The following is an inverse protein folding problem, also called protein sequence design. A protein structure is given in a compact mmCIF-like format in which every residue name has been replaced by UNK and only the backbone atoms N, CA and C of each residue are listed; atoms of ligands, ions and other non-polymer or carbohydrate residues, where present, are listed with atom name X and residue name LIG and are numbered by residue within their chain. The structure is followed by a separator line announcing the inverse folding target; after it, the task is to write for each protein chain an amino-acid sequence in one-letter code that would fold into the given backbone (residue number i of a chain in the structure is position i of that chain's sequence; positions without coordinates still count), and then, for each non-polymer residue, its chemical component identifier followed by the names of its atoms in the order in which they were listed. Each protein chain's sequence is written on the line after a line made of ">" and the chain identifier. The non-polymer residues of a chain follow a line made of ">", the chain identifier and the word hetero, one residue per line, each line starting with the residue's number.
data_IF_345014889488
#
_entry.id   IF_345014889488
#
_cell.length_a   1.000
_cell.length_b   1.000
_cell.length_c   1.000
_cell.angle_alpha   90.00
_cell.angle_beta   90.00
_cell.angle_gamma   90.00
#
_symmetry.space_group_name_H-M   'P 1'
#
loop_
_entity.id
_entity.type
_entity.pdbx_description
1 polymer ?
#
# COMPACT_ATOMS: atom_id res chain seq x y z
N UNK A 1 55.99 -65.41 -21.68
CA UNK A 1 56.24 -65.16 -20.69
C UNK A 1 55.87 -63.97 -20.35
N UNK A 2 54.22 -63.23 -20.39
CA UNK A 2 53.98 -62.97 -18.62
C UNK A 2 53.82 -61.45 -18.89
N UNK A 3 53.29 -60.86 -17.79
CA UNK A 3 53.30 -59.48 -17.30
C UNK A 3 52.54 -58.37 -18.03
N UNK A 4 51.10 -58.05 -18.42
CA UNK A 4 50.28 -57.71 -17.18
C UNK A 4 50.47 -56.03 -17.18
N UNK A 5 50.37 -55.50 -17.66
CA UNK A 5 49.20 -53.95 -16.59
C UNK A 5 48.16 -53.36 -17.33
N UNK A 6 47.26 -52.94 -15.70
CA UNK A 6 46.00 -52.44 -16.01
C UNK A 6 45.79 -51.33 -16.92
N UNK A 7 44.83 -50.98 -16.83
CA UNK A 7 43.90 -49.86 -17.26
C UNK A 7 42.61 -49.96 -16.93
N UNK A 8 42.10 -49.76 -15.59
CA UNK A 8 40.95 -48.89 -14.98
C UNK A 8 40.56 -48.05 -15.73
N UNK A 9 39.46 -47.78 -16.65
CA UNK A 9 39.04 -46.52 -17.25
C UNK A 9 37.11 -46.86 -17.60
N UNK A 10 36.58 -46.78 -16.36
CA UNK A 10 35.24 -47.00 -16.43
C UNK A 10 34.25 -46.17 -16.81
N UNK A 11 33.66 -45.38 -17.61
CA UNK A 11 33.44 -44.18 -17.82
C UNK A 11 32.98 -43.89 -17.03
N UNK A 12 33.09 -42.33 -17.14
CA UNK A 12 32.44 -41.15 -16.19
C UNK A 12 30.86 -40.46 -16.67
N UNK A 13 29.88 -41.09 -16.12
CA UNK A 13 28.41 -40.41 -16.18
C UNK A 13 28.32 -39.62 -14.60
N UNK A 14 28.33 -38.61 -14.75
CA UNK A 14 27.26 -38.14 -13.69
C UNK A 14 25.79 -38.36 -14.10
N UNK A 15 25.16 -38.37 -13.27
CA UNK A 15 23.66 -38.56 -13.42
C UNK A 15 22.82 -38.03 -12.20
N UNK A 16 22.12 -36.83 -13.02
CA UNK A 16 21.11 -36.46 -11.59
C UNK A 16 21.47 -35.67 -10.57
N UNK A 17 21.62 -34.31 -10.93
CA UNK A 17 21.54 -33.06 -10.07
C UNK A 17 20.26 -32.88 -10.08
N UNK A 18 19.26 -33.75 -8.96
CA UNK A 18 17.96 -33.21 -8.87
C UNK A 18 17.51 -32.18 -8.63
N UNK A 19 17.93 -30.83 -8.80
CA UNK A 19 17.12 -29.24 -8.50
C UNK A 19 15.82 -29.43 -8.61
N UNK A 20 15.23 -29.43 -7.07
CA UNK A 20 14.00 -29.15 -6.66
C UNK A 20 13.87 -27.78 -6.56
N UNK A 21 13.15 -27.27 -7.76
CA UNK A 21 13.05 -25.71 -8.00
C UNK A 21 11.83 -25.90 -6.52
N UNK A 22 11.60 -25.27 -5.57
CA UNK A 22 10.92 -24.62 -4.99
C UNK A 22 10.43 -23.51 -5.13
N UNK A 23 9.06 -23.57 -5.86
CA UNK A 23 8.62 -22.76 -6.58
C UNK A 23 8.09 -21.72 -5.43
N UNK A 24 8.66 -20.97 -4.98
CA UNK A 24 8.31 -19.35 -4.38
C UNK A 24 7.21 -18.94 -4.75
N UNK A 25 5.88 -19.03 -4.69
CA UNK A 25 4.82 -18.21 -5.52
C UNK A 25 4.55 -16.77 -4.39
N UNK A 26 5.31 -16.27 -4.26
CA UNK A 26 5.03 -14.75 -3.63
C UNK A 26 3.68 -14.06 -4.23
N UNK A 27 2.65 -14.46 -3.72
CA UNK A 27 1.14 -13.56 -3.63
C UNK A 27 1.86 -12.15 -3.36
N UNK A 28 1.76 -11.44 -3.84
CA UNK A 28 1.83 -10.04 -3.96
C UNK A 28 0.33 -9.70 -4.20
N UNK A 29 -0.62 -9.73 -3.09
CA UNK A 29 -2.37 -9.22 -3.38
C UNK A 29 -1.93 -7.87 -3.05
N UNK A 30 -2.36 -6.92 -4.11
CA UNK A 30 -2.15 -5.48 -3.75
C UNK A 30 -3.31 -4.97 -2.83
N UNK A 31 -2.83 -4.59 -1.50
CA UNK A 31 -4.21 -4.49 -0.70
C UNK A 31 -4.75 -3.04 -0.82
N UNK A 32 -6.55 -3.08 -0.07
CA UNK A 32 -6.52 -2.02 -0.34
C UNK A 32 -6.21 -0.59 0.26
N UNK A 33 -6.35 0.30 -0.85
CA UNK A 33 -5.84 1.67 -0.36
C UNK A 33 -6.59 2.60 0.04
N UNK A 34 -6.67 3.99 0.94
CA UNK A 34 -7.38 4.76 0.98
C UNK A 34 -6.71 5.84 0.70
N UNK A 35 -7.14 7.08 0.35
CA UNK A 35 -6.51 8.41 0.23
C UNK A 35 -7.56 9.47 1.54
N UNK A 36 -6.61 9.80 2.36
CA UNK A 36 -7.03 10.34 3.35
C UNK A 36 -6.56 11.31 3.71
N UNK A 37 -7.66 12.35 4.44
CA UNK A 37 -7.19 13.68 4.74
C UNK A 37 -7.85 13.51 6.33
N UNK A 38 -7.02 14.37 7.05
CA UNK A 38 -7.54 14.24 8.65
C UNK A 38 -6.97 16.11 9.01
N UNK A 39 -7.62 16.08 10.26
CA UNK A 39 -7.66 17.59 10.88
C UNK A 39 -7.45 16.85 12.51
N UNK A 40 -6.85 17.84 13.12
CA UNK A 40 -6.04 17.29 14.39
C UNK A 40 -6.50 18.60 15.12
N UNK A 41 -7.32 18.40 16.03
CA UNK A 41 -8.27 19.26 17.24
C UNK A 41 -8.21 18.57 18.60
N UNK A 42 -8.26 19.95 19.71
CA UNK A 42 -7.89 19.52 20.81
C UNK A 42 -9.03 18.87 21.33
N UNK A 43 -10.42 18.77 21.21
CA UNK A 43 -11.62 18.69 22.01
C UNK A 43 -12.74 18.43 21.04
N UNK A 44 -13.48 17.01 21.80
CA UNK A 44 -14.75 16.67 20.59
C UNK A 44 -15.81 18.11 20.59
N UNK A 45 -15.84 19.15 21.29
CA UNK A 45 -16.75 20.07 21.25
C UNK A 45 -16.11 20.93 19.78
N UNK A 46 -14.70 21.14 19.26
CA UNK A 46 -14.09 21.48 18.25
C UNK A 46 -14.62 21.02 17.30
N UNK A 47 -14.37 19.50 17.10
CA UNK A 47 -14.37 18.32 15.91
C UNK A 47 -15.74 18.55 15.50
N UNK A 48 -17.01 18.62 16.40
CA UNK A 48 -18.59 18.49 16.03
C UNK A 48 -18.70 19.47 15.12
N UNK A 49 -17.75 20.82 16.07
CA UNK A 49 -18.10 22.00 15.14
C UNK A 49 -17.44 22.38 13.78
N UNK A 50 -16.56 22.11 13.79
CA UNK A 50 -15.67 22.19 12.72
C UNK A 50 -16.25 20.94 11.61
N UNK A 51 -16.77 20.09 12.41
CA UNK A 51 -17.58 19.04 11.21
C UNK A 51 -18.88 19.77 10.67
N UNK A 52 -19.46 20.68 11.45
CA UNK A 52 -20.82 21.22 11.16
C UNK A 52 -19.91 22.11 9.83
N UNK A 53 -18.93 22.93 9.98
CA UNK A 53 -18.56 23.67 9.14
C UNK A 53 -18.52 23.39 7.97
N UNK A 54 -17.57 22.21 7.73
CA UNK A 54 -17.21 21.23 6.90
C UNK A 54 -18.59 20.85 5.76
N UNK A 55 -19.77 20.79 6.79
CA UNK A 55 -20.95 20.07 5.59
C UNK A 55 -21.61 21.25 5.47
N UNK A 56 -21.46 22.05 6.38
CA UNK A 56 -22.09 23.46 5.53
C UNK A 56 -21.53 24.15 4.70
N UNK A 57 -20.44 24.16 4.43
CA UNK A 57 -19.35 24.17 3.52
C UNK A 57 -19.77 23.62 2.06
N UNK A 58 -20.83 22.55 1.71
CA UNK A 58 -20.18 21.51 0.86
C UNK A 58 -19.89 20.05 1.38
N UNK A 59 -19.24 20.03 2.02
CA UNK A 59 -19.50 18.46 2.29
C UNK A 59 -18.50 17.73 1.76
N UNK A 60 -16.92 18.50 1.08
CA UNK A 60 -16.47 18.10 0.06
C UNK A 60 -15.05 17.89 0.28
N UNK A 61 -14.04 17.68 -0.32
CA UNK A 61 -12.73 18.13 -0.27
C UNK A 61 -12.32 19.21 0.10
N UNK A 62 -13.06 20.59 -0.65
CA UNK A 62 -12.21 21.33 -0.61
C UNK A 62 -12.51 22.16 0.54
N UNK A 63 -14.06 22.34 1.20
CA UNK A 63 -14.47 22.74 2.31
C UNK A 63 -13.60 21.79 3.52
N UNK A 64 -13.32 20.55 3.39
CA UNK A 64 -12.27 20.00 4.35
C UNK A 64 -11.02 20.74 4.55
N UNK A 65 -10.39 20.68 3.19
CA UNK A 65 -8.95 21.65 3.19
C UNK A 65 -9.12 22.76 3.95
N UNK A 66 -9.74 23.57 2.88
CA UNK A 66 -10.37 24.75 3.99
C UNK A 66 -10.49 24.90 5.32
N UNK A 67 -11.12 24.38 6.33
CA UNK A 67 -11.43 24.14 7.64
C UNK A 67 -10.09 23.22 8.15
N UNK A 68 -9.04 22.97 7.40
CA UNK A 68 -8.16 22.42 8.22
C UNK A 68 -7.24 23.03 8.13
N UNK A 69 -6.36 23.84 7.25
CA UNK A 69 -5.89 25.26 6.88
C UNK A 69 -6.50 26.24 8.53
N UNK A 70 -7.72 26.53 8.48
CA UNK A 70 -8.05 27.35 9.70
C UNK A 70 -7.55 26.50 11.37
N UNK A 71 -8.49 24.82 11.06
CA UNK A 71 -8.66 24.65 13.00
C UNK A 71 -7.21 23.59 12.93
N UNK A 72 -6.88 23.07 12.10
CA UNK A 72 -5.97 22.06 12.24
C UNK A 72 -4.78 21.74 13.41
N UNK A 73 -4.62 21.64 14.22
CA UNK A 73 -3.17 21.10 15.14
C UNK A 73 -2.42 20.62 14.30
N UNK A 74 -2.32 19.69 13.88
CA UNK A 74 -1.02 19.23 12.83
C UNK A 74 -0.60 20.07 12.14
N UNK A 75 0.81 20.23 12.57
CA UNK A 75 1.83 21.43 11.89
C UNK A 75 2.06 20.68 10.38
N UNK A 76 2.03 19.21 10.45
CA UNK A 76 2.85 18.90 9.37
C UNK A 76 1.88 18.28 8.11
N UNK A 77 0.90 18.23 8.08
CA UNK A 77 -0.23 17.86 7.59
C UNK A 77 -0.91 19.13 7.18
N UNK A 78 -1.15 20.30 8.02
CA UNK A 78 -2.07 21.33 7.65
C UNK A 78 -1.97 22.05 6.52
N UNK A 79 0.04 22.24 5.97
CA UNK A 79 -0.10 23.14 4.62
C UNK A 79 -0.30 22.46 3.61
N UNK A 80 -0.16 21.12 4.21
CA UNK A 80 -0.96 19.76 2.66
C UNK A 80 -2.74 20.15 2.62
N UNK A 81 -3.24 20.66 3.35
CA UNK A 81 -4.60 20.73 3.47
C UNK A 81 -5.28 19.20 4.25
N UNK A 82 -4.43 18.81 5.21
CA UNK A 82 -4.74 17.30 5.75
C UNK A 82 -4.28 16.22 5.37
N UNK A 83 -3.81 16.16 3.97
CA UNK A 83 -3.38 15.53 3.23
C UNK A 83 -2.62 13.80 3.83
N UNK A 84 -2.99 12.53 3.62
CA UNK A 84 -2.04 11.97 4.39
C UNK A 84 -1.55 11.10 3.04
N UNK A 85 -2.39 11.17 2.08
CA UNK A 85 -1.87 10.33 0.53
C UNK A 85 -2.96 8.97 0.93
N UNK A 86 -2.38 8.16 0.59
CA UNK A 86 -3.07 6.37 0.00
C UNK A 86 -2.37 5.87 1.40
N UNK A 87 -3.26 5.69 2.55
CA UNK A 87 -3.28 4.23 3.52
C UNK A 87 -3.45 3.10 3.47
N UNK A 88 -2.88 2.52 4.27
CA UNK A 88 -3.63 0.88 4.15
C UNK A 88 -3.88 0.34 5.58
N UNK A 89 -5.20 -0.57 5.95
CA UNK A 89 -5.44 -1.15 6.49
C UNK A 89 -4.46 -1.05 8.42
N UNK A 90 -3.38 -1.70 7.69
CA UNK A 90 -2.21 -1.83 8.41
C UNK A 90 -0.44 -0.71 8.58
N UNK A 91 -1.53 0.36 8.53
CA UNK A 91 -0.10 1.49 8.00
C UNK A 91 0.34 1.74 8.71
N UNK A 92 0.30 1.76 10.33
CA UNK A 92 0.99 2.13 11.87
C UNK A 92 0.34 2.77 12.08
N UNK A 93 -1.21 3.59 11.36
CA UNK A 93 -1.63 4.36 12.14
C UNK A 93 -2.60 4.11 13.59
N UNK A 94 -2.74 5.11 14.16
CA UNK A 94 -3.84 4.95 15.67
C UNK A 94 -4.77 4.04 14.85
N UNK A 95 -5.72 2.68 15.93
CA UNK A 95 -6.20 1.75 15.03
C UNK A 95 -7.42 2.46 14.84
N UNK A 96 -7.99 3.32 15.98
CA UNK A 96 -9.02 3.62 15.87
C UNK A 96 -9.39 4.81 14.87
N UNK A 97 -8.06 5.42 14.20
CA UNK A 97 -8.43 6.06 13.20
C UNK A 97 -8.35 5.35 11.66
N UNK A 98 -7.50 4.53 11.99
CA UNK A 98 -7.58 3.57 10.78
C UNK A 98 -9.37 2.79 10.43
N UNK A 99 -9.54 2.27 11.55
CA UNK A 99 -10.76 1.54 11.73
C UNK A 99 -12.05 2.58 10.85
N UNK A 100 -12.25 3.91 11.53
CA UNK A 100 -13.24 5.18 10.93
C UNK A 100 -12.62 5.14 9.50
N UNK A 101 -11.41 5.47 9.32
CA UNK A 101 -10.97 5.60 7.56
C UNK A 101 -11.37 4.69 6.90
N UNK A 102 -11.64 3.32 7.50
CA UNK A 102 -11.95 2.16 6.66
C UNK A 102 -13.30 1.75 6.69
N UNK A 103 -14.27 2.50 7.25
CA UNK A 103 -15.40 2.17 7.49
C UNK A 103 -16.52 3.57 6.63
N UNK A 104 -15.60 4.82 5.78
CA UNK A 104 -16.40 5.81 5.46
C UNK A 104 -16.55 5.25 4.10
N UNK A 105 -17.38 5.86 2.97
CA UNK A 105 -17.26 5.62 2.31
C UNK A 105 -16.74 6.78 1.09
N UNK A 106 -15.86 6.98 -0.25
CA UNK A 106 -15.47 7.76 -0.86
C UNK A 106 -16.29 9.31 -1.02
N UNK A 107 -15.61 10.22 -0.65
CA UNK A 107 -16.62 11.31 -0.29
C UNK A 107 -16.87 11.58 1.11
N UNK A 108 -16.48 10.75 2.10
CA UNK A 108 -17.01 10.42 3.19
C UNK A 108 -16.56 11.72 4.43
N UNK A 109 -17.31 12.02 5.05
CA UNK A 109 -16.69 12.32 6.40
C UNK A 109 -16.75 11.70 7.55
N UNK A 110 -15.85 11.20 8.75
CA UNK A 110 -15.95 10.65 9.58
C UNK A 110 -16.61 11.38 10.98
N UNK A 111 -17.38 11.25 12.24
CA UNK A 111 -17.35 11.74 12.85
C UNK A 111 -16.23 12.03 14.10
N UNK A 112 -16.11 12.95 15.17
CA UNK A 112 -14.86 13.26 15.75
C UNK A 112 -14.43 11.47 16.41
N UNK A 113 -13.03 11.42 15.91
CA UNK A 113 -12.33 10.32 16.61
C UNK A 113 -11.20 10.42 17.39
N UNK A 114 -11.60 9.87 18.69
CA UNK A 114 -10.17 10.34 19.18
C UNK A 114 -9.04 9.09 19.49
N UNK A 115 -8.40 9.85 19.71
CA UNK A 115 -6.62 9.04 19.34
C UNK A 115 -5.90 9.65 20.34
N UNK A 116 -4.55 8.83 20.60
CA UNK A 116 -3.57 9.66 21.76
C UNK A 116 -3.21 10.90 21.48
N UNK A 117 -3.15 11.29 20.22
CA UNK A 117 -2.90 12.40 19.80
C UNK A 117 -3.93 13.32 20.06
N UNK A 118 -5.45 13.28 20.28
CA UNK A 118 -6.29 14.27 20.32
C UNK A 118 -7.49 13.82 19.41
N UNK A 119 -8.45 14.31 19.17
CA UNK A 119 -9.63 14.16 18.09
C UNK A 119 -9.52 14.91 16.83
N UNK A 120 -9.66 13.92 15.95
CA UNK A 120 -9.54 13.60 14.24
C UNK A 120 -10.63 13.88 13.92
N UNK A 121 -11.01 14.67 12.61
CA UNK A 121 -11.89 14.36 11.96
C UNK A 121 -11.35 13.71 10.38
N UNK A 122 -11.76 12.93 9.89
CA UNK A 122 -11.51 12.26 8.70
C UNK A 122 -12.07 12.08 7.26
N UNK A 123 -11.56 12.56 6.36
CA UNK A 123 -12.09 12.67 5.17
C UNK A 123 -11.62 11.71 4.23
N UNK A 124 -11.75 11.02 3.40
CA UNK A 124 -11.65 9.51 2.15
C UNK A 124 -12.32 10.75 1.26
N UNK A 125 -10.89 10.28 0.18
CA UNK A 125 -11.20 11.27 -1.15
C UNK A 125 -11.42 9.85 -2.58
N UNK A 126 -10.52 9.06 -2.37
CA UNK A 126 -10.69 7.71 -2.86
C UNK A 126 -10.26 6.65 -2.55
N UNK A 127 -10.89 5.55 -2.55
CA UNK A 127 -10.76 4.74 -2.51
C UNK A 127 -10.07 3.06 -3.88
N UNK A 128 -8.86 2.63 -3.70
CA UNK A 128 -8.33 2.04 -4.59
C UNK A 128 -8.59 0.47 -3.63
N UNK A 129 -9.59 -0.15 -4.76
CA UNK A 129 -9.35 -1.82 -4.24
C UNK A 129 -8.29 -2.24 -4.29
N UNK A 130 -7.74 -3.61 -3.22
CA UNK A 130 -6.86 -4.38 -3.41
C UNK A 130 -7.40 -5.28 -4.93
N UNK A 131 -6.45 -5.37 -5.55
CA UNK A 131 -6.16 -6.86 -6.83
C UNK A 131 -5.97 -7.75 -5.68
N UNK A 132 -7.26 -8.49 -6.09
CA UNK A 132 -6.97 -9.85 -5.84
C UNK A 132 -6.12 -10.80 -6.43
N UNK A 133 -5.46 -11.62 -5.77
CA UNK A 133 -4.84 -13.07 -6.19
C UNK A 133 -5.36 -13.41 -7.48
N UNK A 134 -5.02 -13.13 -8.66
CA UNK A 134 -5.70 -14.03 -9.71
C UNK A 134 -5.39 -15.43 -9.45
N UNK A 135 -6.21 -16.27 -9.28
CA UNK A 135 -6.23 -17.68 -9.45
C UNK A 135 -5.77 -17.84 -10.76
N UNK A 136 -4.70 -18.75 -11.34
CA UNK A 136 -4.53 -18.76 -12.45
C UNK A 136 -4.96 -20.30 -12.04
N UNK A 137 -6.73 -20.17 -12.46
CA UNK A 137 -7.07 -21.64 -12.96
C UNK A 137 -6.46 -21.68 -14.76
N UNK A 138 -5.47 -22.27 -14.85
CA UNK A 138 -5.02 -22.71 -16.68
C UNK A 138 -4.90 -24.36 -16.11
N UNK A 139 -5.95 -25.19 -15.98
CA UNK A 139 -5.32 -26.23 -17.03
C UNK A 139 -4.35 -26.78 -17.71
N UNK A 140 -3.58 -27.68 -17.34
CA UNK A 140 -2.55 -27.81 -18.40
C UNK A 140 -2.62 -28.06 -20.11
N UNK A 141 -1.69 -27.08 -19.77
CA UNK A 141 -0.64 -27.61 -21.48
C UNK A 141 0.41 -26.86 -21.78
N UNK A 142 1.32 -27.76 -21.74
CA UNK A 142 3.46 -27.65 -22.30
C UNK A 142 3.49 -27.06 -23.28
N UNK A 143 4.71 -26.05 -22.38
CA UNK A 143 5.64 -25.53 -23.21
C UNK A 143 6.39 -24.70 -23.26
N UNK A 144 7.45 -24.64 -22.34
CA UNK A 144 8.83 -23.95 -22.02
C UNK A 144 9.01 -22.83 -23.59
N UNK A 145 9.66 -21.41 -23.36
CA UNK A 145 10.54 -20.78 -23.80
C UNK A 145 10.48 -19.44 -23.19
N UNK A 146 11.69 -19.23 -22.58
CA UNK A 146 12.31 -17.61 -22.17
C UNK A 146 13.54 -17.38 -23.55
N UNK A 147 13.03 -16.13 -23.75
CA UNK A 147 14.65 -15.41 -23.32
C UNK A 147 14.11 -13.86 -22.66
N UNK A 148 14.83 -13.55 -21.20
CA UNK A 148 16.34 -13.17 -21.33
C UNK A 148 16.10 -11.31 -21.60
N UNK A 149 16.36 -10.77 -20.51
CA UNK A 149 16.71 -9.31 -19.98
C UNK A 149 16.29 -8.38 -20.70
N UNK A 150 16.07 -7.29 -19.73
CA UNK A 150 17.06 -5.88 -20.16
C UNK A 150 16.60 -5.12 -18.81
N UNK A 151 17.41 -4.57 -18.06
CA UNK A 151 18.06 -3.63 -17.08
C UNK A 151 16.52 -2.04 -16.80
N UNK A 152 17.27 -1.48 -15.56
CA UNK A 152 16.18 -0.74 -14.82
C UNK A 152 16.34 0.49 -15.12
N UNK A 153 15.35 1.51 -15.72
CA UNK A 153 15.28 2.80 -15.62
C UNK A 153 15.65 3.44 -14.19
N UNK A 154 16.17 4.18 -14.60
CA UNK A 154 16.67 5.79 -13.34
C UNK A 154 15.44 6.35 -13.45
N UNK A 155 15.30 7.32 -12.12
CA UNK A 155 14.07 8.11 -12.18
C UNK A 155 15.04 9.87 -12.47
N UNK A 156 14.41 10.50 -13.85
CA UNK A 156 15.70 11.47 -13.73
C UNK A 156 14.68 12.87 -12.33
N UNK A 157 15.80 13.25 -12.11
CA UNK A 157 15.56 14.35 -10.76
C UNK A 157 14.90 15.65 -11.98
N UNK A 158 14.02 16.50 -11.97
CA UNK A 158 14.05 17.80 -12.81
C UNK A 158 13.07 19.35 -11.55
N UNK A 159 14.17 19.83 -11.48
CA UNK A 159 13.91 21.13 -10.53
C UNK A 159 13.13 22.12 -11.56
N UNK A 160 11.80 23.26 -11.28
CA UNK A 160 11.66 24.04 -11.99
C UNK A 160 12.17 25.11 -11.81
N UNK A 161 12.13 26.67 -12.71
CA UNK A 161 12.81 27.62 -12.66
C UNK A 161 13.36 28.60 -11.58
#
# INVERSE_FOLDING_TARGET
>A
MKLMNSFAGRSLLLGAFSLSVLVGATYASAQEQRKVSHILLVSKTQAEQVRKEVIAGGGDAKAFTAACYKHSKDATTKPLGGNLGFIRQNSGYDPAFSAAAFNLKTGGISEPVLTEFGWHLIHVSEIKAGSAPKKAVAAAATGQKTPETSKPPAKPAATPP
#
